data_IF_006810115870
#
_entry.id   IF_006810115870
#
_cell.length_a   1.000
_cell.length_b   1.000
_cell.length_c   1.000
_cell.angle_alpha   90.00
_cell.angle_beta   90.00
_cell.angle_gamma   90.00
#
_symmetry.space_group_name_H-M   'P 1'
#
loop_
_entity.id
_entity.type
_entity.pdbx_description
1 polymer ?
#
# COMPACT_ATOMS: atom_id res chain seq x y z
N UNK A 1 -0.26 -11.13 1.31
CA UNK A 1 -0.17 -13.03 1.52
C UNK A 1 -1.24 -13.55 1.68
N UNK A 2 -1.80 -13.06 2.85
CA UNK A 2 -2.85 -13.62 3.63
C UNK A 2 -4.24 -14.09 2.48
N UNK A 3 -4.43 -12.22 1.66
CA UNK A 3 -5.50 -12.99 0.64
C UNK A 3 -5.70 -14.00 -0.70
N UNK A 4 -4.51 -14.09 -0.65
CA UNK A 4 -4.03 -15.03 -1.50
C UNK A 4 -4.40 -16.53 -1.30
N UNK A 5 -4.09 -16.93 -0.13
CA UNK A 5 -4.08 -18.41 0.98
C UNK A 5 -5.50 -18.30 0.62
N UNK A 6 -6.70 -17.02 1.46
CA UNK A 6 -7.82 -17.43 1.44
C UNK A 6 -8.21 -17.69 -0.07
N UNK A 7 -7.58 -17.27 -1.07
CA UNK A 7 -7.87 -17.61 -2.53
C UNK A 7 -7.55 -18.62 -3.28
N UNK A 8 -6.79 -19.69 -2.68
CA UNK A 8 -6.70 -20.89 -2.68
C UNK A 8 -5.55 -21.21 -3.65
N UNK A 9 -4.84 -19.58 -3.83
CA UNK A 9 -3.84 -19.38 -5.11
C UNK A 9 -2.26 -20.63 -4.95
N UNK A 10 -2.24 -20.64 -3.74
CA UNK A 10 -1.30 -21.68 -3.83
C UNK A 10 -0.89 -23.12 -3.51
N UNK A 11 -2.59 -23.44 -3.96
CA UNK A 11 -2.91 -24.89 -4.26
C UNK A 11 -2.36 -25.32 -5.92
N UNK A 12 -2.08 -24.47 -6.39
CA UNK A 12 -1.77 -24.52 -7.45
C UNK A 12 0.00 -23.56 -7.60
N UNK A 13 -0.02 -22.81 -7.12
CA UNK A 13 1.83 -22.00 -7.26
C UNK A 13 2.42 -21.64 -6.13
N UNK A 14 3.73 -23.20 -5.80
CA UNK A 14 4.42 -23.45 -4.94
C UNK A 14 5.44 -22.30 -5.00
N UNK A 15 5.40 -20.57 -5.35
CA UNK A 15 6.12 -19.54 -5.20
C UNK A 15 5.49 -18.39 -4.87
N UNK A 16 5.84 -17.96 -4.31
CA UNK A 16 5.27 -16.46 -3.53
C UNK A 16 6.53 -15.19 -3.32
N UNK A 17 6.25 -14.26 -3.21
CA UNK A 17 6.99 -12.73 -3.33
C UNK A 17 6.95 -12.25 -1.97
N UNK A 18 8.27 -12.12 -0.99
CA UNK A 18 7.25 -11.86 0.46
C UNK A 18 8.56 -11.52 1.18
N UNK A 19 8.73 -10.49 1.79
CA UNK A 19 8.04 -9.12 1.32
C UNK A 19 7.33 -8.49 0.26
N UNK A 20 5.95 -8.36 0.04
CA UNK A 20 5.68 -7.40 -1.33
C UNK A 20 6.47 -7.11 -1.82
N UNK A 21 6.50 -6.37 -2.94
CA UNK A 21 7.48 -5.53 -3.48
C UNK A 21 6.52 -4.35 -4.46
N UNK A 22 5.39 -4.10 -4.00
CA UNK A 22 4.54 -2.83 -4.95
C UNK A 22 3.66 -2.67 -4.16
N UNK A 23 2.65 -3.49 -2.76
CA UNK A 23 1.34 -3.60 -2.59
C UNK A 23 0.93 -3.51 -1.28
N UNK A 24 0.89 -1.87 -0.84
CA UNK A 24 0.15 -1.26 -0.55
C UNK A 24 -0.87 -0.47 -0.65
N UNK A 25 -2.11 -1.29 -1.04
CA UNK A 25 -3.28 -0.42 -1.76
C UNK A 25 -3.96 0.42 -0.56
N UNK A 26 -4.00 1.68 -0.93
CA UNK A 26 -4.72 2.67 -0.09
C UNK A 26 -6.89 2.47 -0.46
N UNK A 27 -7.02 1.82 0.36
CA UNK A 27 -8.85 1.63 0.25
C UNK A 27 -9.37 3.00 0.87
N UNK A 28 -10.12 3.51 0.55
CA UNK A 28 -10.79 4.70 0.58
C UNK A 28 -12.87 4.58 0.74
N UNK A 29 -12.58 5.16 1.79
CA UNK A 29 -14.46 5.45 1.45
C UNK A 29 -14.73 6.27 0.86
N UNK A 30 -15.86 6.01 -0.44
CA UNK A 30 -16.54 7.25 -1.23
C UNK A 30 -17.76 7.84 -0.37
N UNK A 31 -18.09 8.90 -0.39
CA UNK A 31 -19.39 8.92 0.06
C UNK A 31 -19.95 10.15 -1.02
N UNK A 32 -21.65 10.23 -1.21
CA UNK A 32 -22.60 10.90 -2.01
C UNK A 32 -21.76 12.30 -1.63
N UNK A 33 -21.56 13.75 -2.51
CA UNK A 33 -21.54 14.67 -1.27
C UNK A 33 -22.38 15.33 -1.05
N UNK A 34 -23.91 15.31 -1.72
CA UNK A 34 -24.45 15.51 -1.25
C UNK A 34 -25.48 15.25 0.36
N UNK A 35 -25.42 13.32 0.43
CA UNK A 35 -25.39 12.76 1.19
C UNK A 35 -24.48 13.37 2.64
N UNK A 36 -23.53 13.55 2.39
CA UNK A 36 -22.55 13.70 3.53
C UNK A 36 -22.81 15.31 4.35
N UNK A 37 -23.19 16.07 3.09
CA UNK A 37 -23.73 17.54 2.99
C UNK A 37 -25.00 17.89 4.36
N UNK A 38 -25.64 16.91 4.18
CA UNK A 38 -26.42 16.51 5.19
C UNK A 38 -26.85 16.04 6.01
N UNK A 39 -25.46 15.23 6.52
CA UNK A 39 -25.33 14.77 7.62
C UNK A 39 -25.02 15.93 8.51
N UNK A 40 -25.86 15.78 9.99
CA UNK A 40 -25.29 16.78 11.06
C UNK A 40 -23.46 16.48 11.15
N UNK A 41 -22.62 17.64 12.09
CA UNK A 41 -21.37 17.54 12.46
C UNK A 41 -21.15 16.16 13.21
N UNK A 42 -22.14 15.92 14.45
CA UNK A 42 -21.95 14.78 14.84
C UNK A 42 -21.76 13.19 14.15
N UNK A 43 -23.04 13.20 13.26
CA UNK A 43 -22.70 12.05 11.86
C UNK A 43 -21.36 12.27 11.68
N UNK A 44 -20.76 13.19 10.72
CA UNK A 44 -19.93 13.74 10.03
C UNK A 44 -18.44 12.92 11.42
N UNK A 45 -18.36 13.59 12.43
CA UNK A 45 -17.47 13.47 13.28
C UNK A 45 -17.56 11.86 13.63
N UNK A 46 -18.50 11.39 13.90
CA UNK A 46 -18.48 10.03 14.22
C UNK A 46 -17.97 8.78 13.52
N UNK A 47 -18.74 9.17 11.63
CA UNK A 47 -17.95 8.41 10.88
C UNK A 47 -16.28 8.94 10.48
N UNK A 48 -15.90 9.89 10.28
CA UNK A 48 -14.49 9.97 10.05
C UNK A 48 -13.89 9.25 11.38
N UNK A 49 -14.11 9.35 12.91
CA UNK A 49 -13.64 8.40 14.17
C UNK A 49 -13.06 7.16 13.69
N UNK A 50 -14.74 6.47 13.30
CA UNK A 50 -14.94 5.38 12.82
C UNK A 50 -14.11 4.89 11.73
N UNK A 51 -13.86 5.91 10.81
CA UNK A 51 -12.99 5.19 9.28
C UNK A 51 -11.31 5.28 10.13
N UNK A 52 -11.15 6.29 10.32
CA UNK A 52 -9.65 6.40 11.30
C UNK A 52 -9.16 5.05 12.11
N UNK A 53 -10.18 4.45 12.93
CA UNK A 53 -9.93 3.32 13.54
C UNK A 53 -10.08 1.84 12.47
N UNK A 54 -10.86 2.12 11.88
CA UNK A 54 -10.74 1.03 11.18
C UNK A 54 -9.08 0.79 10.57
N UNK A 55 -9.47 1.83 9.76
CA UNK A 55 -7.63 2.22 9.09
C UNK A 55 -6.73 1.35 9.79
N UNK A 56 -6.37 1.80 10.78
CA UNK A 56 -5.47 1.50 12.11
C UNK A 56 -5.87 -0.33 12.27
N UNK A 57 -7.01 -0.38 12.61
CA UNK A 57 -7.25 -2.19 12.83
C UNK A 57 -6.92 -2.46 11.83
N UNK A 58 -7.18 -2.54 10.95
CA UNK A 58 -7.05 -3.15 9.54
C UNK A 58 -5.86 -3.29 9.51
N UNK A 59 -5.20 -2.49 9.01
CA UNK A 59 -3.26 -2.06 8.80
C UNK A 59 -2.57 -3.15 9.63
N UNK A 60 -2.97 -3.53 11.19
CA UNK A 60 -2.58 -4.35 11.76
C UNK A 60 -2.57 -5.64 11.55
N UNK A 61 -3.99 -5.75 11.83
CA UNK A 61 -4.71 -6.95 11.49
C UNK A 61 -3.91 -7.78 10.10
N UNK A 62 -4.35 -7.02 8.91
CA UNK A 62 -3.33 -7.77 8.10
C UNK A 62 -1.65 -7.89 8.14
N UNK A 63 -1.01 -6.77 9.13
CA UNK A 63 0.68 -7.50 9.03
C UNK A 63 0.91 -8.43 9.81
N UNK A 64 -0.35 -8.92 10.69
CA UNK A 64 -0.28 -10.45 11.49
C UNK A 64 -0.75 -11.25 11.01
N UNK A 65 -2.00 -11.14 9.81
CA UNK A 65 -2.35 -12.10 8.85
C UNK A 65 -1.42 -12.58 8.10
N UNK A 66 -0.35 -11.86 7.46
CA UNK A 66 0.52 -12.29 6.36
C UNK A 66 1.66 -12.80 6.86
N UNK A 67 2.07 -12.43 7.96
CA UNK A 67 2.93 -13.32 9.01
C UNK A 67 2.55 -14.33 9.36
N UNK A 68 1.82 -14.81 9.85
CA UNK A 68 0.82 -15.94 9.82
C UNK A 68 0.76 -16.63 8.40
N UNK A 69 0.24 -16.06 7.78
CA UNK A 69 0.17 -16.65 6.11
C UNK A 69 1.47 -17.38 5.74
N UNK A 70 2.94 -16.47 5.93
CA UNK A 70 4.43 -16.67 5.49
C UNK A 70 4.61 -18.26 5.99
N UNK A 71 4.54 -18.25 7.53
CA UNK A 71 4.79 -19.28 8.24
C UNK A 71 4.10 -20.40 7.42
N UNK A 72 2.79 -20.39 7.60
CA UNK A 72 1.94 -21.51 7.38
C UNK A 72 2.11 -21.85 6.08
N UNK A 73 2.33 -21.54 4.95
CA UNK A 73 2.89 -21.72 3.55
C UNK A 73 4.46 -22.15 3.37
N UNK A 74 5.26 -21.65 4.20
CA UNK A 74 6.75 -22.51 4.56
C UNK A 74 6.51 -23.77 4.65
N UNK A 75 5.73 -24.11 6.11
CA UNK A 75 5.56 -25.14 6.26
C UNK A 75 4.51 -25.98 5.69
N UNK A 76 3.74 -25.78 4.41
CA UNK A 76 3.18 -26.48 3.30
C UNK A 76 4.21 -26.53 2.33
N UNK A 77 5.19 -26.00 2.09
CA UNK A 77 6.29 -26.41 1.12
C UNK A 77 6.27 -25.45 -0.23
N UNK A 78 5.35 -24.21 0.51
CA UNK A 78 5.87 -22.59 -0.50
C UNK A 78 7.09 -21.99 -0.15
N UNK A 79 7.94 -22.02 -1.34
CA UNK A 79 8.83 -20.93 -1.10
C UNK A 79 8.52 -19.91 -1.79
N UNK A 80 9.14 -18.72 -0.59
CA UNK A 80 8.89 -17.32 -0.65
C UNK A 80 10.25 -16.85 -0.92
N UNK A 81 10.07 -15.65 -1.91
CA UNK A 81 11.35 -15.27 -2.38
C UNK A 81 10.92 -13.69 -1.79
N UNK A 82 12.33 -13.46 -1.25
CA UNK A 82 12.19 -11.79 -0.70
C UNK A 82 13.61 -11.50 -1.64
N UNK A 83 13.25 -9.97 -2.22
CA UNK A 83 14.03 -9.50 -3.23
C UNK A 83 15.51 -8.73 -2.49
N UNK A 84 16.89 -8.91 -3.23
CA UNK A 84 17.78 -8.32 -2.32
C UNK A 84 17.86 -6.70 -2.58
N UNK A 85 18.32 -5.84 -1.90
CA UNK A 85 18.40 -4.60 -1.62
C UNK A 85 18.50 -3.95 -3.03
N UNK A 86 19.28 -4.36 -4.45
CA UNK A 86 19.97 -4.25 -5.66
C UNK A 86 18.49 -4.08 -6.48
N UNK A 87 17.90 -5.44 -6.27
CA UNK A 87 16.29 -5.68 -7.26
C UNK A 87 15.55 -4.78 -7.02
N UNK A 88 15.33 -4.10 -5.38
CA UNK A 88 14.73 -3.38 -4.61
C UNK A 88 15.19 -1.95 -5.64
N UNK A 89 16.30 -1.94 -5.70
CA UNK A 89 16.78 -0.05 -5.31
C UNK A 89 16.86 -0.18 -7.77
N UNK A 90 16.72 -1.61 -7.99
CA UNK A 90 16.39 -0.56 -9.68
C UNK A 90 14.93 -0.71 -10.00
N UNK A 91 14.01 -1.76 -9.39
CA UNK A 91 12.35 -1.61 -9.04
C UNK A 91 11.87 -0.19 -8.47
N UNK A 92 12.21 0.87 -7.51
CA UNK A 92 12.03 1.93 -7.00
C UNK A 92 12.58 2.92 -7.79
N UNK A 93 13.67 2.96 -8.52
CA UNK A 93 14.19 3.59 -9.86
C UNK A 93 12.95 3.62 -10.77
N UNK A 94 12.72 2.41 -11.40
CA UNK A 94 11.41 2.19 -12.32
C UNK A 94 10.28 3.06 -12.02
N UNK A 95 10.16 2.55 -10.87
CA UNK A 95 8.76 3.51 -10.00
C UNK A 95 8.51 4.75 -10.22
N UNK A 96 10.12 5.35 -9.53
CA UNK A 96 10.25 6.93 -9.36
C UNK A 96 9.87 7.41 -10.96
N UNK A 97 10.37 7.15 -11.83
CA UNK A 97 10.67 7.25 -13.65
C UNK A 97 9.22 7.26 -13.82
N UNK A 98 8.06 6.57 -13.75
CA UNK A 98 6.33 6.23 -13.89
C UNK A 98 6.18 7.19 -13.05
N UNK A 99 6.08 7.45 -12.10
CA UNK A 99 5.57 8.68 -10.91
C UNK A 99 5.71 10.36 -11.65
N UNK A 100 6.85 10.28 -12.05
CA UNK A 100 7.41 12.24 -12.59
C UNK A 100 6.54 11.67 -14.06
N UNK A 101 6.62 11.02 -14.81
CA UNK A 101 5.45 10.26 -16.36
C UNK A 101 3.90 11.23 -15.69
N UNK A 102 4.20 10.51 -14.66
CA UNK A 102 2.33 10.59 -13.88
C UNK A 102 2.10 11.93 -13.54
N UNK A 103 3.34 12.85 -13.04
CA UNK A 103 3.15 14.38 -12.21
C UNK A 103 3.01 14.94 -13.42
N UNK A 104 3.12 14.99 -14.58
CA UNK A 104 3.06 15.94 -15.83
C UNK A 104 2.26 16.17 -16.32
N UNK A 105 0.74 14.93 -16.12
CA UNK A 105 -0.79 15.03 -16.95
C UNK A 105 -1.13 15.59 -16.11
N UNK A 106 -1.51 16.26 -15.12
CA UNK A 106 -2.09 17.26 -14.21
C UNK A 106 -1.13 18.05 -13.05
N UNK A 107 -1.44 19.14 -12.85
CA UNK A 107 -0.78 20.07 -11.20
C UNK A 107 -1.91 19.06 -10.65
N UNK A 108 -3.01 18.02 -10.63
CA UNK A 108 -3.51 17.68 -9.41
C UNK A 108 -2.47 16.30 -9.32
N UNK A 109 -2.46 15.62 -9.71
CA UNK A 109 -1.08 14.43 -10.36
C UNK A 109 0.09 14.84 -9.74
N UNK A 110 0.74 15.90 -10.21
CA UNK A 110 2.13 16.37 -9.68
C UNK A 110 1.86 17.01 -8.08
N UNK A 111 0.41 17.18 -7.47
CA UNK A 111 0.65 17.64 -6.03
C UNK A 111 0.46 16.48 -5.30
N UNK A 112 -0.19 15.22 -6.03
CA UNK A 112 0.26 13.83 -5.00
C UNK A 112 1.14 13.39 -5.18
N UNK A 113 1.83 13.45 -6.16
CA UNK A 113 3.24 12.59 -6.55
C UNK A 113 4.32 13.65 -5.53
N UNK A 114 4.56 14.71 -5.42
CA UNK A 114 5.04 15.57 -4.86
C UNK A 114 5.20 15.61 -3.15
N UNK A 115 4.05 14.88 -2.93
CA UNK A 115 3.16 14.85 -1.54
C UNK A 115 3.86 13.20 -0.79
N UNK A 116 3.91 12.58 -1.90
CA UNK A 116 3.86 11.01 -1.52
C UNK A 116 5.64 10.98 -1.72
N UNK A 117 6.46 11.92 -2.76
CA UNK A 117 7.77 11.42 -2.74
C UNK A 117 8.74 12.34 -0.87
N UNK A 118 7.99 13.65 -1.23
CA UNK A 118 8.33 13.91 0.40
C UNK A 118 8.48 13.16 1.53
N UNK A 119 6.89 12.54 1.49
CA UNK A 119 7.13 11.50 2.68
C UNK A 119 7.73 10.71 2.54
N UNK A 120 8.16 9.92 1.45
CA UNK A 120 8.87 8.88 1.44
C UNK A 120 10.19 9.14 1.78
N UNK A 121 10.67 10.41 1.46
CA UNK A 121 12.38 10.81 1.69
C UNK A 121 12.28 11.33 3.27
N UNK A 122 11.16 12.25 3.95
CA UNK A 122 11.25 12.03 5.12
C UNK A 122 11.73 10.40 5.83
N UNK A 123 10.88 9.46 5.73
CA UNK A 123 11.31 8.41 6.26
C UNK A 123 12.17 7.91 5.57
N UNK A 124 12.90 8.01 5.04
CA UNK A 124 14.50 7.44 4.55
C UNK A 124 14.30 6.03 3.79
N UNK A 125 13.05 6.44 3.14
CA UNK A 125 12.89 5.32 1.78
C UNK A 125 13.28 5.46 0.55
N UNK A 126 13.41 6.68 0.01
CA UNK A 126 13.95 7.21 -1.24
C UNK A 126 14.96 8.06 -0.56
N UNK A 127 16.37 8.24 -1.40
CA UNK A 127 16.92 9.30 -1.46
C UNK A 127 16.20 10.52 -1.86
N UNK A 128 16.64 12.01 -1.57
CA UNK A 128 15.96 13.24 -1.80
C UNK A 128 16.45 13.12 -3.33
N UNK A 129 15.22 13.65 -3.93
CA UNK A 129 15.38 14.06 -5.69
C UNK A 129 16.74 15.11 -5.67
N UNK A 130 17.73 14.73 -6.84
CA UNK A 130 18.65 15.93 -6.79
C UNK A 130 18.08 16.79 -7.56
N UNK A 131 16.98 18.26 -6.96
CA UNK A 131 16.79 18.99 -7.89
C UNK A 131 17.68 19.65 -8.82
N UNK A 132 17.67 19.31 -10.17
CA UNK A 132 18.42 20.02 -11.17
C UNK A 132 17.71 21.04 -11.48
#
# INVERSE_FOLDING_TARGET
LANNVGLGLYDVAGYATFPGFHSMPSDHLACNKTRWDGLSEKNKRIMSVAMHKLGMRTTLAMMVANETAAKELEAEGVTLHNWGEADRSEFRKAASDTWEEWAQKSPAARKIVDSHVSFMTELGLIEPSESN
#
